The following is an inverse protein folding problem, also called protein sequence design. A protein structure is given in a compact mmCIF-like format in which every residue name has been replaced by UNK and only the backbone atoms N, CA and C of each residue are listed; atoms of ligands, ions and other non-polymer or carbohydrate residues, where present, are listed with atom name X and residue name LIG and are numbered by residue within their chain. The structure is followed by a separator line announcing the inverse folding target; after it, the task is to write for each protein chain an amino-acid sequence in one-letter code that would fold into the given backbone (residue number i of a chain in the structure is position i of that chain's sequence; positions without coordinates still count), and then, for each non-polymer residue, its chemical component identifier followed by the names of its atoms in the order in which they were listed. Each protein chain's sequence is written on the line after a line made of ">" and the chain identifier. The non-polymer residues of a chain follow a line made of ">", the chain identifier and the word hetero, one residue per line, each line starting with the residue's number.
data_IF_890435163028
#
_entry.id   IF_890435163028
#
_cell.length_a   1.000
_cell.length_b   1.000
_cell.length_c   1.000
_cell.angle_alpha   90.00
_cell.angle_beta   90.00
_cell.angle_gamma   90.00
#
_symmetry.space_group_name_H-M   'P 1'
#
loop_
_entity.id
_entity.type
_entity.pdbx_description
1 polymer ?
#
# COMPACT_ATOMS: atom_id res chain seq x y z
N UNK A 1 8.43 -5.41 -7.33
CA UNK A 1 7.51 -4.64 -8.58
C UNK A 1 8.55 -5.47 -9.53
N UNK A 2 7.34 -5.81 -10.66
CA UNK A 2 8.41 -6.29 -12.34
C UNK A 2 7.44 -5.64 -12.86
N UNK A 3 7.85 -5.20 -14.24
CA UNK A 3 7.69 -5.16 -15.53
C UNK A 3 7.13 -6.28 -16.59
N UNK A 4 5.85 -6.54 -16.42
CA UNK A 4 5.75 -7.77 -17.51
C UNK A 4 5.24 -7.05 -19.06
N UNK A 5 5.30 -7.86 -20.22
CA UNK A 5 4.85 -8.46 -21.30
C UNK A 5 4.82 -9.41 -21.93
N UNK A 6 3.59 -9.66 -22.30
CA UNK A 6 3.05 -11.11 -23.04
C UNK A 6 2.36 -10.85 -24.37
N UNK A 7 3.22 -11.48 -25.84
CA UNK A 7 2.62 -11.10 -27.32
C UNK A 7 1.11 -12.61 -27.21
N UNK A 8 0.19 -11.63 -27.11
CA UNK A 8 -1.19 -13.07 -27.83
C UNK A 8 -1.79 -11.91 -28.96
N UNK A 9 -1.99 -12.75 -29.93
CA UNK A 9 -3.38 -12.76 -30.93
C UNK A 9 -2.45 -11.76 -31.62
N UNK A 10 -1.10 -11.34 -31.78
CA UNK A 10 -0.62 -10.15 -32.44
C UNK A 10 -0.52 -8.93 -31.69
N UNK A 11 -0.91 -9.10 -30.67
CA UNK A 11 -0.77 -7.93 -29.52
C UNK A 11 0.08 -7.82 -28.24
N UNK A 12 0.85 -6.87 -28.34
CA UNK A 12 1.34 -6.87 -27.55
C UNK A 12 0.92 -6.27 -26.01
N UNK A 13 1.01 -7.14 -24.82
CA UNK A 13 -0.02 -6.47 -23.83
C UNK A 13 1.30 -6.30 -22.39
N UNK A 14 1.20 -5.27 -21.96
CA UNK A 14 2.08 -5.05 -21.09
C UNK A 14 1.50 -4.50 -20.06
N UNK A 15 1.86 -5.16 -18.13
CA UNK A 15 1.36 -4.39 -16.84
C UNK A 15 2.80 -4.24 -16.18
N UNK A 16 1.85 -3.95 -14.80
CA UNK A 16 2.91 -4.10 -13.92
C UNK A 16 2.38 -4.65 -13.06
N UNK A 17 3.39 -5.95 -12.49
CA UNK A 17 3.01 -7.00 -11.17
C UNK A 17 3.59 -5.87 -9.46
N UNK A 18 2.71 -6.18 -9.10
CA UNK A 18 2.90 -5.87 -7.38
C UNK A 18 2.72 -7.37 -7.15
N UNK A 19 3.91 -8.18 -6.21
CA UNK A 19 3.88 -8.85 -5.70
C UNK A 19 4.11 -9.01 -4.43
N UNK A 20 3.13 -9.39 -3.79
CA UNK A 20 2.28 -9.76 -2.11
C UNK A 20 3.56 -11.05 -1.53
N UNK A 21 3.52 -10.95 -0.43
CA UNK A 21 4.48 -11.94 0.34
C UNK A 21 3.97 -12.95 0.08
N UNK A 22 2.07 -13.36 -0.12
CA UNK A 22 2.29 -14.98 -0.42
C UNK A 22 2.42 -15.40 -2.26
N UNK A 23 3.27 -14.13 -2.88
CA UNK A 23 3.36 -14.18 -4.17
C UNK A 23 1.94 -14.28 -5.18
N UNK A 24 1.04 -13.60 -4.89
CA UNK A 24 0.37 -13.69 -5.85
C UNK A 24 0.62 -11.83 -6.57
N UNK A 25 0.35 -12.27 -7.90
CA UNK A 25 0.61 -11.07 -8.72
C UNK A 25 -0.72 -10.58 -8.77
N UNK A 26 -0.49 -8.67 -8.17
CA UNK A 26 -1.79 -7.77 -9.21
C UNK A 26 -0.79 -7.08 -10.28
N UNK A 27 -1.90 -7.21 -11.47
CA UNK A 27 -1.30 -6.72 -12.77
C UNK A 27 -2.07 -5.59 -12.91
N UNK A 28 -1.12 -4.25 -12.92
CA UNK A 28 -2.04 -2.83 -12.83
C UNK A 28 -2.06 -2.52 -14.21
N UNK A 29 -2.25 -1.42 -15.04
CA UNK A 29 -2.46 -0.49 -15.91
C UNK A 29 -1.68 0.93 -15.21
N UNK A 30 -1.35 1.71 -16.01
CA UNK A 30 -0.01 2.59 -15.87
C UNK A 30 -1.41 3.53 -14.95
N UNK A 31 -2.10 3.93 -15.01
CA UNK A 31 -3.66 4.43 -14.55
C UNK A 31 -3.35 4.29 -12.89
N UNK A 32 -3.41 2.86 -13.13
CA UNK A 32 -4.15 2.49 -11.53
C UNK A 32 -2.60 2.10 -10.77
N UNK A 33 -1.08 2.46 -11.21
CA UNK A 33 0.19 2.47 -10.85
C UNK A 33 -0.09 4.08 -10.32
N UNK A 34 -0.27 4.84 -10.92
CA UNK A 34 -0.08 6.01 -10.46
C UNK A 34 -0.93 6.33 -9.72
N UNK A 35 -2.14 5.91 -9.56
CA UNK A 35 -3.33 5.88 -8.47
C UNK A 35 -2.68 5.50 -7.07
N UNK A 36 -2.50 4.27 -7.09
CA UNK A 36 -1.39 3.32 -6.14
C UNK A 36 0.04 4.36 -5.51
N UNK A 37 0.78 4.78 -6.46
CA UNK A 37 1.97 5.76 -6.13
C UNK A 37 1.36 6.69 -5.42
N UNK A 38 0.53 7.59 -5.62
CA UNK A 38 -0.41 8.64 -5.11
C UNK A 38 -0.73 7.94 -3.72
N UNK A 39 -1.44 7.44 -3.40
CA UNK A 39 -1.52 7.17 -2.65
C UNK A 39 -0.78 6.39 -1.45
N UNK A 40 0.53 5.80 -1.40
CA UNK A 40 2.06 5.55 -0.51
C UNK A 40 2.62 7.01 -0.35
N UNK A 41 2.75 8.16 -1.19
CA UNK A 41 2.70 9.29 -1.02
C UNK A 41 2.18 9.72 0.09
N UNK A 42 0.86 9.75 -0.71
CA UNK A 42 -0.06 10.56 0.68
C UNK A 42 0.12 10.11 2.12
N UNK A 43 0.52 8.60 2.35
CA UNK A 43 0.17 7.95 3.48
C UNK A 43 2.00 8.03 3.67
N UNK A 44 2.79 8.02 3.14
CA UNK A 44 4.07 8.34 3.89
C UNK A 44 4.29 9.76 3.94
N UNK A 45 3.80 10.86 3.56
CA UNK A 45 3.66 11.94 4.26
C UNK A 45 2.99 12.55 5.38
N UNK A 46 1.68 11.42 5.93
CA UNK A 46 1.21 11.45 7.08
C UNK A 46 1.39 11.18 7.88
N UNK A 47 2.82 9.91 7.64
CA UNK A 47 3.74 9.05 8.38
C UNK A 47 5.03 10.10 9.21
N UNK A 48 5.05 11.03 7.91
CA UNK A 48 6.29 11.75 8.77
C UNK A 48 5.85 13.02 9.40
N UNK A 49 4.35 13.36 8.73
CA UNK A 49 3.84 14.45 9.69
C UNK A 49 3.64 13.81 11.40
N UNK A 50 3.89 13.09 11.96
CA UNK A 50 3.88 12.96 13.15
C UNK A 50 2.80 13.24 13.68
N UNK A 51 1.42 13.75 13.25
CA UNK A 51 -0.16 13.68 14.18
C UNK A 51 -0.33 12.97 15.42
N UNK A 52 0.42 13.07 16.74
CA UNK A 52 0.51 12.31 17.39
C UNK A 52 1.70 11.68 18.05
N UNK A 53 2.34 12.68 18.59
CA UNK A 53 3.72 12.47 19.57
C UNK A 53 4.22 11.03 19.88
N UNK A 54 5.51 10.65 19.54
CA UNK A 54 6.01 8.92 19.85
C UNK A 54 6.09 8.93 21.52
N UNK A 55 5.28 10.01 22.52
CA UNK A 55 5.30 9.81 23.87
C UNK A 55 3.65 10.62 24.37
N UNK A 56 2.37 9.83 23.43
CA UNK A 56 1.22 9.69 24.36
C UNK A 56 1.42 9.23 25.67
N UNK A 57 0.83 9.53 27.07
CA UNK A 57 1.55 8.36 28.18
C UNK A 57 0.15 7.96 28.55
N UNK A 58 -0.87 7.35 26.85
CA UNK A 58 -1.87 6.98 27.06
C UNK A 58 -1.79 5.73 26.29
N UNK A 59 -1.89 4.99 26.20
CA UNK A 59 -2.18 3.66 25.09
C UNK A 59 -3.60 3.29 24.85
N UNK A 60 -4.22 4.64 24.89
CA UNK A 60 -5.45 4.54 25.34
C UNK A 60 -6.54 5.31 24.26
N UNK A 61 -6.07 6.24 23.70
CA UNK A 61 -6.23 6.97 22.94
C UNK A 61 -6.40 6.87 21.51
N UNK A 62 -7.10 6.89 20.78
CA UNK A 62 -6.81 6.64 19.04
C UNK A 62 -6.63 7.96 18.64
N UNK A 63 -5.94 7.32 17.69
CA UNK A 63 -5.37 8.91 16.80
C UNK A 63 -6.16 9.43 15.92
N UNK A 64 -6.24 10.85 16.04
CA UNK A 64 -7.34 11.00 15.14
C UNK A 64 -8.17 11.03 13.36
N UNK A 65 -6.71 10.28 13.21
CA UNK A 65 -6.85 9.69 11.43
C UNK A 65 -7.51 7.92 11.85
N UNK A 66 -7.41 7.47 12.80
CA UNK A 66 -8.00 5.95 13.40
C UNK A 66 -9.32 6.27 13.03
N UNK A 67 -9.95 4.97 12.00
CA UNK A 67 -11.12 5.29 11.39
C UNK A 67 -11.49 3.43 11.76
N UNK A 68 -10.87 2.44 12.17
CA UNK A 68 -11.12 1.08 12.60
C UNK A 68 -9.47 1.14 13.76
N UNK A 69 -10.04 0.39 14.65
CA UNK A 69 -9.10 -0.21 15.34
C UNK A 69 -9.43 -1.26 16.72
N UNK A 70 -8.70 -2.21 16.86
CA UNK A 70 -8.72 -3.30 17.43
C UNK A 70 -9.54 -3.03 19.11
N UNK A 71 -10.68 -3.83 19.32
CA UNK A 71 -10.33 -3.57 21.02
C UNK A 71 -10.21 -4.76 21.59
N UNK A 72 -8.85 -4.21 22.65
CA UNK A 72 -7.40 -5.04 22.94
C UNK A 72 -8.34 -6.11 23.89
N UNK A 73 -8.90 -6.92 24.28
CA UNK A 73 -8.92 -7.49 25.53
C UNK A 73 -8.15 -8.09 26.37
N UNK A 74 -6.96 -7.78 26.25
CA UNK A 74 -5.90 -8.34 27.32
C UNK A 74 -5.02 -6.93 27.33
N UNK A 75 -5.10 -6.18 28.40
CA UNK A 75 -3.74 -4.98 28.43
C UNK A 75 -2.64 -4.88 28.20
N UNK A 76 -2.06 -6.03 27.90
CA UNK A 76 -1.03 -6.78 27.36
C UNK A 76 -0.80 -6.91 26.03
N UNK A 77 -1.85 -7.18 25.20
CA UNK A 77 -1.85 -7.10 23.71
C UNK A 77 -1.27 -5.73 22.94
N UNK A 78 -1.24 -6.07 22.08
CA UNK A 78 -0.96 -4.73 20.95
C UNK A 78 -2.27 -4.34 20.46
N UNK A 79 -2.31 -2.94 20.74
CA UNK A 79 -3.16 -2.27 19.91
C UNK A 79 -3.46 -2.08 18.72
N UNK A 80 -3.98 -2.46 17.81
CA UNK A 80 -4.04 -1.78 16.17
C UNK A 80 -4.91 -0.90 16.13
N UNK A 81 -4.44 0.14 14.98
CA UNK A 81 -5.01 1.36 14.51
C UNK A 81 -4.67 1.48 13.16
N UNK A 82 -6.34 1.51 12.15
CA UNK A 82 -5.82 1.60 10.84
C UNK A 82 -6.87 2.66 10.23
N UNK A 83 -6.02 3.89 9.69
CA UNK A 83 -7.25 5.12 9.03
C UNK A 83 -7.69 4.66 7.87
N UNK A 84 -8.77 5.23 7.13
CA UNK A 84 -9.23 5.16 5.96
C UNK A 84 -8.51 4.24 4.63
N UNK A 85 -8.73 3.33 4.35
CA UNK A 85 -7.82 3.03 3.37
C UNK A 85 -8.29 3.49 1.42
N UNK A 86 -7.30 3.70 1.32
CA UNK A 86 -7.21 4.10 -0.38
C UNK A 86 -7.28 2.82 -0.99
N UNK A 87 -8.13 2.39 -1.91
CA UNK A 87 -8.10 1.32 -2.46
C UNK A 87 -8.12 1.43 -4.15
N UNK A 88 -7.48 0.78 -4.83
CA UNK A 88 -6.92 0.58 -6.14
C UNK A 88 -7.81 -0.56 -6.40
N UNK A 89 -8.87 -0.87 -7.54
CA UNK A 89 -9.20 -2.23 -8.57
C UNK A 89 -7.84 -2.32 -8.94
N UNK A 90 -8.09 -3.70 -8.79
CA UNK A 90 -6.28 -4.38 -9.96
C UNK A 90 -7.80 -4.97 -11.28
N UNK A 91 -7.05 -4.95 -12.39
CA UNK A 91 -8.28 -4.89 -13.67
C UNK A 91 -7.55 -6.32 -14.60
N UNK A 92 -6.57 -6.54 -13.86
CA UNK A 92 -5.76 -8.15 -14.61
C UNK A 92 -5.87 -9.01 -14.55
N UNK A 93 -6.02 -9.60 -15.62
CA UNK A 93 -6.65 -11.44 -15.90
C UNK A 93 -6.46 -11.95 -14.50
N UNK A 94 -5.61 -11.99 -14.05
CA UNK A 94 -5.09 -12.84 -12.42
C UNK A 94 -5.56 -12.57 -11.42
N UNK A 95 -5.74 -11.71 -11.28
CA UNK A 95 -7.05 -11.20 -10.13
C UNK A 95 -7.56 -10.13 -10.63
N UNK A 96 -8.57 -10.64 -11.64
CA UNK A 96 -9.82 -9.27 -12.23
C UNK A 96 -10.60 -9.16 -10.46
N UNK A 97 -11.13 -7.99 -10.28
CA UNK A 97 -11.90 -7.44 -9.23
C UNK A 97 -11.16 -7.53 -8.14
N UNK A 98 -9.97 -8.32 -7.45
CA UNK A 98 -8.98 -7.63 -6.56
C UNK A 98 -8.70 -6.27 -5.94
N UNK A 99 -8.67 -5.65 -5.18
CA UNK A 99 -8.01 -4.50 -4.52
C UNK A 99 -6.63 -4.37 -3.99
N UNK A 100 -5.76 -3.52 -4.48
CA UNK A 100 -4.45 -3.22 -3.29
C UNK A 100 -5.38 -2.20 -2.88
N UNK A 101 -4.64 -2.28 -1.54
CA UNK A 101 -5.67 -1.27 -0.26
C UNK A 101 -3.85 -0.68 0.04
N UNK A 102 -3.83 0.59 0.34
CA UNK A 102 -2.74 1.32 1.15
C UNK A 102 -3.67 1.93 2.77
N UNK A 103 -3.03 1.83 3.26
CA UNK A 103 -3.35 2.80 5.00
C UNK A 103 -2.46 3.11 5.57
N UNK A 104 -2.46 4.06 6.66
CA UNK A 104 -1.87 4.38 7.85
C UNK A 104 -2.37 3.66 8.59
N UNK A 105 -1.37 2.88 9.62
CA UNK A 105 -1.75 1.96 10.60
C UNK A 105 -0.46 2.66 11.82
N UNK A 106 -1.16 1.88 13.09
CA UNK A 106 -0.31 2.03 14.22
C UNK A 106 -0.62 1.09 15.50
N UNK A 107 0.65 0.20 15.87
CA UNK A 107 0.35 -0.59 16.71
C UNK A 107 1.21 0.47 17.79
N UNK A 108 0.20 0.11 19.18
CA UNK A 108 0.02 0.49 20.50
C UNK A 108 1.09 -0.52 20.67
N UNK A 109 1.92 -0.49 21.73
CA UNK A 109 3.11 -1.50 22.49
C UNK A 109 2.81 -0.88 23.89
N UNK A 110 3.34 -1.69 24.83
CA UNK A 110 3.17 -1.08 25.86
C UNK A 110 3.60 0.05 27.02
N UNK A 111 4.59 0.26 25.58
CA UNK A 111 5.74 1.24 26.12
C UNK A 111 5.88 2.55 25.03
N UNK A 112 5.23 2.10 23.50
CA UNK A 112 5.18 2.86 22.33
C UNK A 112 4.32 2.72 21.22
N UNK A 113 4.37 3.57 20.57
CA UNK A 113 3.38 3.91 19.30
C UNK A 113 4.00 3.72 17.91
N UNK A 114 4.05 2.10 17.44
CA UNK A 114 4.94 2.40 16.05
C UNK A 114 4.06 2.69 14.77
N UNK A 115 4.42 3.37 13.64
CA UNK A 115 3.30 3.67 12.76
C UNK A 115 4.19 3.30 11.46
N UNK A 116 3.54 2.56 10.65
CA UNK A 116 3.64 2.26 9.30
C UNK A 116 2.64 2.47 8.47
N UNK A 117 3.17 2.14 6.83
CA UNK A 117 2.20 2.43 5.67
C UNK A 117 1.78 1.63 5.09
N UNK A 118 0.44 0.19 5.86
CA UNK A 118 -0.08 -1.01 5.29
C UNK A 118 -0.33 -1.01 4.25
N UNK A 119 0.10 -1.88 3.10
CA UNK A 119 -0.04 -2.43 1.75
C UNK A 119 -0.69 -3.73 1.40
N UNK A 120 -1.80 -3.88 0.76
CA UNK A 120 -2.72 -4.94 1.06
C UNK A 120 -2.65 -5.62 -0.48
N UNK A 121 -2.69 -6.51 -0.93
CA UNK A 121 -3.36 -6.81 -2.31
C UNK A 121 -4.11 -7.99 -1.66
N UNK A 122 -5.49 -7.95 -2.23
CA UNK A 122 -6.58 -9.17 -2.54
C UNK A 122 -6.44 -9.41 -0.79
N UNK A 123 -6.90 -8.58 0.29
CA UNK A 123 -6.46 -9.16 2.00
C UNK A 123 -5.48 -10.05 2.15
N UNK A 124 -4.81 -10.12 1.93
CA UNK A 124 -3.44 -10.77 2.00
C UNK A 124 -2.17 -9.74 3.53
N UNK A 125 -1.41 -11.08 3.53
CA UNK A 125 -0.55 -10.07 5.05
C UNK A 125 -0.28 -8.86 4.84
N UNK A 126 -0.75 -7.79 5.24
CA UNK A 126 -0.01 -6.54 5.03
C UNK A 126 1.57 -6.63 5.20
N UNK A 127 1.86 -5.51 3.95
CA UNK A 127 3.43 -5.30 4.10
C UNK A 127 3.22 -4.25 4.75
N UNK A 128 4.29 -3.89 5.51
CA UNK A 128 4.40 -2.82 6.31
C UNK A 128 5.88 -2.16 5.67
N UNK A 129 5.14 -0.90 5.82
CA UNK A 129 6.38 0.04 5.14
C UNK A 129 6.76 1.20 6.05
N UNK A 130 7.85 1.54 6.15
CA UNK A 130 7.95 3.24 6.53
C UNK A 130 7.70 4.20 5.94
N UNK A 131 7.40 5.95 5.97
CA UNK A 131 7.05 6.68 5.22
C UNK A 131 7.87 6.76 3.89
N UNK A 132 9.20 6.18 4.33
CA UNK A 132 10.40 6.25 2.84
C UNK A 132 10.08 5.58 2.21
N UNK A 133 9.72 4.10 2.94
CA UNK A 133 10.13 2.66 2.00
C UNK A 133 8.59 2.96 0.94
N UNK A 134 7.29 3.51 1.79
CA UNK A 134 6.04 3.90 1.17
C UNK A 134 6.53 4.81 -0.30
N UNK A 135 7.59 5.79 -0.15
CA UNK A 135 7.62 6.54 -1.52
C UNK A 135 8.34 6.11 -2.22
N UNK A 136 9.39 5.09 -1.44
CA UNK A 136 10.45 4.86 -2.84
C UNK A 136 9.54 3.61 -3.89
N UNK A 137 8.55 3.05 -3.30
CA UNK A 137 7.60 2.06 -4.21
C UNK A 137 6.63 2.99 -4.79
N UNK A 138 6.55 4.05 -4.62
CA UNK A 138 5.46 5.05 -5.23
C UNK A 138 6.41 5.06 -6.61
N UNK A 139 8.20 5.58 -6.16
CA UNK A 139 8.88 6.24 -7.04
C UNK A 139 8.80 4.80 -8.51
N UNK A 140 9.14 3.62 -7.77
CA UNK A 140 9.03 2.83 -8.50
C UNK A 140 7.72 2.57 -9.82
N UNK A 141 6.92 2.55 -9.25
CA UNK A 141 5.39 2.53 -9.55
C UNK A 141 5.18 3.56 -10.59
N UNK A 142 5.67 4.90 -10.56
CA UNK A 142 5.67 6.01 -11.36
C UNK A 142 6.66 5.51 -12.61
N UNK A 143 7.67 5.32 -12.42
CA UNK A 143 8.72 5.30 -13.40
C UNK A 143 8.08 3.85 -13.93
N UNK A 144 8.08 2.91 -13.75
CA UNK A 144 6.72 1.59 -13.97
C UNK A 144 5.74 1.61 -15.35
N UNK A 145 5.15 2.66 -14.87
CA UNK A 145 3.90 3.57 -15.39
C UNK A 145 4.06 4.27 -16.72
N UNK A 146 5.30 4.94 -16.79
CA UNK A 146 6.31 6.04 -17.41
C UNK A 146 6.80 5.15 -18.84
N UNK A 147 7.71 4.15 -18.44
CA UNK A 147 7.83 3.09 -19.13
C UNK A 147 6.67 2.12 -19.96
N UNK A 148 5.61 1.90 -19.36
CA UNK A 148 4.46 0.88 -20.21
C UNK A 148 4.00 2.30 -20.95
N UNK A 149 3.59 3.40 -20.85
CA UNK A 149 3.44 4.69 -21.50
C UNK A 149 4.43 5.28 -22.88
N UNK A 150 5.54 4.88 -22.85
CA UNK A 150 6.49 5.20 -23.54
C UNK A 150 6.14 3.97 -24.97
N UNK A 151 6.20 5.05 -26.20
CA UNK A 151 5.73 4.57 -27.17
C UNK A 151 6.72 3.24 -28.23
N UNK A 152 8.15 3.56 -27.65
CA UNK A 152 8.99 2.67 -28.00
C UNK A 152 8.83 1.25 -27.27
N UNK A 153 7.83 0.85 -26.40
CA UNK A 153 7.73 -0.13 -25.68
C UNK A 153 6.38 -1.08 -26.46
N UNK A 154 5.82 0.05 -27.34
CA UNK A 154 4.09 -0.79 -28.26
C UNK A 154 4.64 -1.10 -29.13
N UNK A 155 5.60 -1.62 -29.73
CA UNK A 155 6.61 -2.41 -31.26
C UNK A 155 6.68 -4.04 -30.75
#
# INVERSE_FOLDING_TARGET
>A
MQLNAHDCDGLRYSWIDLVAPSRVHAEMTAAQARQLAEALIACGDLWDSRILADSIPWAHLCPLWCSQHDEARDPKAEQWHSGQPWTVPVIGPQLCGSRVRVRLCAKDTRFDRRLFVCLTVRDDEAVELTGPEARRTAAALLNAADDLDNPLHRT
#
